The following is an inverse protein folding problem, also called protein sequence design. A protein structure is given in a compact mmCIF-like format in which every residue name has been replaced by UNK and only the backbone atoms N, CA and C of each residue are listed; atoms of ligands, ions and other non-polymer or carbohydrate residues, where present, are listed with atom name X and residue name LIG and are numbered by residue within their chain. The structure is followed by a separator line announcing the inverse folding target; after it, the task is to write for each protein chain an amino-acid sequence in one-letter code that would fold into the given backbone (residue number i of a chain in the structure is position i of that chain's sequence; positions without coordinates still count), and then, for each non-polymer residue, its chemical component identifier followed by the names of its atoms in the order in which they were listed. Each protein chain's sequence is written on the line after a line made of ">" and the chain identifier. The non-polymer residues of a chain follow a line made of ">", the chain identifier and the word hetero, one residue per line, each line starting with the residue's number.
data_IF_751238591091
#
_entry.id   IF_751238591091
#
_cell.length_a   1.000
_cell.length_b   1.000
_cell.length_c   1.000
_cell.angle_alpha   90.00
_cell.angle_beta   90.00
_cell.angle_gamma   90.00
#
_symmetry.space_group_name_H-M   'P 1'
#
loop_
_entity.id
_entity.type
_entity.pdbx_description
1 polymer ?
#
# COMPACT_ATOMS: atom_id res chain seq x y z
N UNK A 1 -14.99 -24.39 -3.96
CA UNK A 1 -13.57 -24.63 -4.50
C UNK A 1 -12.15 -24.86 -3.72
N UNK A 2 -12.17 -25.67 -3.01
CA UNK A 2 -10.73 -25.58 -2.20
C UNK A 2 -9.70 -25.48 -2.35
N UNK A 3 -9.22 -24.09 -1.91
CA UNK A 3 -8.36 -23.30 -2.35
C UNK A 3 -6.58 -23.61 -1.37
N UNK A 4 -6.78 -24.88 -0.87
CA UNK A 4 -6.13 -25.37 0.19
C UNK A 4 -4.76 -26.45 -0.76
N UNK A 5 -3.93 -26.07 -0.82
CA UNK A 5 -3.12 -27.68 -1.60
C UNK A 5 -2.29 -27.68 -1.06
N UNK A 6 -1.92 -28.94 -0.75
CA UNK A 6 -1.36 -29.92 -0.90
C UNK A 6 0.11 -30.09 -1.15
N UNK A 7 1.24 -29.28 -0.84
CA UNK A 7 2.63 -29.66 -1.75
C UNK A 7 3.58 -30.41 -0.45
N UNK A 8 4.18 -31.48 -1.32
CA UNK A 8 5.39 -32.65 -1.23
C UNK A 8 6.01 -31.96 -1.55
N UNK A 9 6.81 -31.75 -0.27
CA UNK A 9 8.49 -31.59 -0.54
C UNK A 9 9.21 -32.80 0.20
N UNK A 10 10.97 -33.44 -0.26
CA UNK A 10 11.52 -34.36 0.10
C UNK A 10 12.43 -33.14 1.11
N UNK A 11 12.71 -33.78 2.54
CA UNK A 11 13.80 -33.46 3.24
C UNK A 11 14.56 -34.25 3.48
N UNK A 12 16.01 -34.01 3.06
CA UNK A 12 16.88 -34.44 2.90
C UNK A 12 17.98 -34.39 3.88
N UNK A 13 17.51 -34.09 5.13
CA UNK A 13 18.31 -34.05 6.44
C UNK A 13 19.02 -35.42 6.66
N UNK A 14 18.04 -36.28 6.67
CA UNK A 14 18.07 -37.81 6.93
C UNK A 14 19.25 -38.44 5.69
N UNK A 15 19.52 -37.68 4.79
CA UNK A 15 19.89 -38.41 3.29
C UNK A 15 21.12 -37.70 3.86
N UNK A 16 21.63 -36.43 3.66
CA UNK A 16 22.69 -35.93 4.06
C UNK A 16 23.50 -36.61 5.37
N UNK A 17 22.83 -36.76 6.54
CA UNK A 17 23.48 -37.30 7.97
C UNK A 17 23.95 -38.78 7.54
N UNK A 18 23.28 -39.39 6.96
CA UNK A 18 23.42 -40.77 6.56
C UNK A 18 24.78 -40.75 5.42
N UNK A 19 24.22 -40.08 4.89
CA UNK A 19 25.79 -39.85 3.37
C UNK A 19 27.14 -39.25 4.29
N UNK A 20 27.14 -38.55 5.40
CA UNK A 20 28.46 -38.16 6.37
C UNK A 20 28.75 -39.25 7.04
N UNK A 21 27.71 -40.23 7.41
CA UNK A 21 28.12 -41.92 8.10
C UNK A 21 28.65 -42.46 7.16
N UNK A 22 28.45 -42.59 5.97
CA UNK A 22 29.02 -43.41 4.71
C UNK A 22 30.46 -42.97 4.73
N UNK A 23 30.53 -41.25 4.15
CA UNK A 23 31.70 -40.92 3.89
C UNK A 23 32.89 -41.00 5.17
N UNK A 24 32.66 -40.96 6.65
CA UNK A 24 33.50 -41.33 7.78
C UNK A 24 33.88 -42.69 7.69
N UNK A 25 32.69 -43.68 7.44
CA UNK A 25 33.03 -44.78 7.20
C UNK A 25 33.44 -45.78 6.01
N UNK A 26 34.02 -44.89 4.87
CA UNK A 26 33.89 -45.65 3.68
C UNK A 26 35.06 -46.47 3.61
N UNK A 27 35.92 -46.96 4.69
CA UNK A 27 36.87 -48.31 4.64
C UNK A 27 35.20 -49.94 4.92
N UNK A 28 34.47 -49.74 5.36
CA UNK A 28 33.32 -50.53 5.38
C UNK A 28 32.35 -50.37 4.29
N UNK A 29 32.58 -49.90 3.62
CA UNK A 29 31.47 -49.56 2.67
C UNK A 29 30.77 -51.31 1.63
N UNK A 30 32.01 -51.95 1.70
CA UNK A 30 31.62 -53.24 1.05
C UNK A 30 31.96 -53.79 2.01
N UNK A 31 31.79 -54.24 3.27
CA UNK A 31 32.52 -54.78 4.50
C UNK A 31 31.15 -55.86 4.50
N UNK A 32 31.58 -57.05 4.94
CA UNK A 32 30.55 -58.74 4.93
C UNK A 32 29.45 -58.06 6.44
N UNK A 33 30.55 -57.64 7.48
CA UNK A 33 29.64 -57.17 8.80
C UNK A 33 29.91 -55.97 8.25
N UNK A 34 28.55 -54.99 9.36
CA UNK A 34 28.38 -54.16 9.18
C UNK A 34 28.16 -52.49 8.46
N UNK A 35 28.06 -53.08 6.87
CA UNK A 35 28.04 -52.46 5.82
C UNK A 35 27.60 -50.99 5.83
N UNK A 36 28.55 -50.21 5.60
CA UNK A 36 27.85 -48.74 5.69
C UNK A 36 27.11 -48.56 4.51
N UNK A 37 27.47 -48.58 3.25
CA UNK A 37 26.47 -48.66 2.38
C UNK A 37 25.32 -49.41 2.50
N UNK A 38 25.15 -50.60 3.25
CA UNK A 38 23.44 -50.70 3.67
C UNK A 38 22.95 -49.91 5.04
N UNK A 39 23.71 -49.33 5.57
CA UNK A 39 23.58 -48.34 6.86
C UNK A 39 23.11 -46.93 5.99
N UNK A 40 23.67 -46.81 4.82
CA UNK A 40 23.54 -45.74 4.52
C UNK A 40 21.72 -45.76 3.38
N UNK A 41 21.78 -46.89 3.17
CA UNK A 41 20.54 -47.05 1.87
C UNK A 41 18.91 -47.43 3.07
N UNK A 42 19.86 -47.53 4.46
CA UNK A 42 18.60 -48.32 5.26
C UNK A 42 18.10 -46.80 6.11
N UNK A 43 18.93 -46.00 6.41
CA UNK A 43 18.84 -45.35 6.83
C UNK A 43 18.89 -43.44 6.54
N UNK A 44 18.75 -43.59 5.17
CA UNK A 44 19.24 -42.34 3.88
C UNK A 44 18.08 -42.06 3.38
N UNK A 45 16.63 -42.41 3.71
CA UNK A 45 15.82 -42.62 2.62
C UNK A 45 15.07 -41.13 2.95
N UNK A 46 14.54 -40.42 2.13
CA UNK A 46 14.64 -39.07 2.16
C UNK A 46 12.95 -38.61 3.01
N UNK A 47 12.65 -37.78 3.89
CA UNK A 47 11.28 -38.21 4.54
C UNK A 47 10.74 -37.14 3.88
N UNK A 48 8.82 -37.23 3.34
CA UNK A 48 7.93 -36.44 3.03
C UNK A 48 7.99 -35.59 4.07
N UNK A 49 7.44 -34.46 3.51
CA UNK A 49 6.99 -33.06 4.35
C UNK A 49 5.76 -32.70 3.82
N UNK A 50 4.79 -32.85 4.15
CA UNK A 50 3.53 -32.15 3.99
C UNK A 50 3.39 -30.72 4.45
N UNK A 51 3.22 -29.95 3.27
CA UNK A 51 3.05 -28.38 3.58
C UNK A 51 1.53 -28.06 2.98
N UNK A 52 0.60 -27.70 3.85
CA UNK A 52 -0.61 -27.11 3.85
C UNK A 52 -0.60 -25.58 3.16
N UNK A 53 -0.68 -25.04 1.70
CA UNK A 53 -0.53 -24.16 0.92
C UNK A 53 -2.26 -23.72 1.08
N UNK A 54 -2.79 -22.73 2.09
CA UNK A 54 -3.52 -21.69 1.29
C UNK A 54 -3.54 -20.58 0.94
N UNK A 55 -3.97 -20.55 -0.68
CA UNK A 55 -3.76 -19.70 -1.64
C UNK A 55 -4.82 -18.52 -1.42
N UNK A 56 -5.47 -18.47 -0.12
CA UNK A 56 -6.48 -17.44 -0.15
C UNK A 56 -6.02 -16.56 0.99
N UNK A 57 -5.30 -17.45 1.73
CA UNK A 57 -4.58 -16.35 3.15
C UNK A 57 -3.09 -15.61 1.97
N UNK A 58 -2.73 -16.88 0.64
CA UNK A 58 -1.31 -15.98 0.25
C UNK A 58 -1.72 -14.86 -0.83
N UNK A 59 -3.10 -14.78 -1.20
CA UNK A 59 -3.68 -13.65 -2.14
C UNK A 59 -4.03 -12.54 -1.48
N UNK A 60 -4.73 -12.60 -0.08
CA UNK A 60 -5.26 -11.62 0.72
C UNK A 60 -3.83 -11.37 1.49
N UNK A 61 -2.55 -11.96 1.88
CA UNK A 61 -1.32 -11.17 1.85
C UNK A 61 -0.45 -10.25 1.40
N UNK A 62 -0.63 -10.65 -0.08
CA UNK A 62 -0.39 -10.19 -1.38
C UNK A 62 -0.75 -9.20 -1.39
N UNK A 63 -2.11 -9.23 -1.33
CA UNK A 63 -3.04 -7.68 -1.07
C UNK A 63 -2.79 -6.84 -0.29
N UNK A 64 -3.17 -7.31 0.85
CA UNK A 64 -2.82 -6.12 1.68
C UNK A 64 -1.15 -5.58 1.68
N UNK A 65 -0.27 -6.05 1.01
CA UNK A 65 1.22 -5.79 0.90
C UNK A 65 1.07 -4.71 -0.43
N UNK A 66 0.47 -4.70 -0.90
CA UNK A 66 0.15 -3.92 -2.33
C UNK A 66 -0.76 -2.39 -2.05
N UNK A 67 -1.39 -3.22 -1.27
CA UNK A 67 -2.29 -1.74 -0.52
C UNK A 67 -1.05 -0.98 0.02
N UNK A 68 -0.59 -1.14 0.52
CA UNK A 68 0.36 -0.53 2.19
C UNK A 68 1.59 -0.13 1.13
N UNK A 69 2.13 -0.92 -0.06
CA UNK A 69 3.25 -0.32 -0.93
C UNK A 69 2.42 1.11 -1.67
N UNK A 70 1.54 0.85 -1.99
CA UNK A 70 0.15 2.07 -3.16
C UNK A 70 0.19 3.47 -1.97
N UNK A 71 -0.17 3.28 -0.37
CA UNK A 71 0.05 4.20 0.20
C UNK A 71 1.47 4.56 0.60
N UNK A 72 2.08 4.24 0.77
CA UNK A 72 3.51 4.57 1.33
C UNK A 72 4.07 4.99 0.04
N UNK A 73 4.07 4.63 -1.29
CA UNK A 73 4.64 5.50 -2.58
C UNK A 73 3.35 6.78 -2.70
N UNK A 74 2.23 6.78 -2.44
CA UNK A 74 1.48 8.15 -2.79
C UNK A 74 1.83 8.88 -2.04
N UNK A 75 1.84 8.50 -0.27
CA UNK A 75 2.82 9.51 0.65
C UNK A 75 4.06 10.06 0.43
N UNK A 76 4.92 9.09 -0.03
CA UNK A 76 6.76 10.01 -0.49
C UNK A 76 6.55 10.85 -1.30
N UNK A 77 5.32 10.28 -3.00
CA UNK A 77 5.60 11.14 -3.89
C UNK A 77 4.89 12.64 -3.64
N UNK A 78 4.41 12.61 -1.92
CA UNK A 78 4.19 14.14 -1.21
C UNK A 78 4.50 14.99 -0.70
N UNK A 79 5.20 13.71 -0.34
CA UNK A 79 5.91 14.53 0.97
C UNK A 79 7.72 14.54 0.87
N UNK A 80 8.12 14.16 -0.51
CA UNK A 80 9.21 13.96 -0.79
C UNK A 80 10.17 14.93 -0.69
N UNK A 81 9.62 16.35 -0.87
CA UNK A 81 10.42 17.30 -0.76
C UNK A 81 11.08 17.61 0.65
N UNK A 82 9.86 17.57 1.40
CA UNK A 82 10.00 17.81 2.92
C UNK A 82 11.25 16.88 3.62
N UNK A 83 11.04 15.30 2.72
CA UNK A 83 11.65 14.35 3.93
C UNK A 83 12.96 14.39 3.28
N UNK A 84 13.51 14.84 1.78
CA UNK A 84 14.99 15.11 0.91
C UNK A 84 15.67 15.98 1.72
N UNK A 85 14.67 17.14 1.83
CA UNK A 85 16.02 18.79 2.31
C UNK A 85 15.44 18.81 3.95
N UNK A 86 14.66 18.59 4.72
CA UNK A 86 13.98 18.91 5.81
C UNK A 86 14.27 17.70 6.66
N UNK A 87 13.97 16.19 6.25
CA UNK A 87 13.80 14.64 7.10
C UNK A 87 15.75 14.90 7.84
N UNK A 88 16.41 14.46 7.03
CA UNK A 88 17.77 14.99 7.92
C UNK A 88 18.25 15.80 9.04
N UNK A 89 17.74 17.01 8.55
CA UNK A 89 17.56 17.90 9.91
C UNK A 89 16.75 18.25 10.94
N UNK A 90 15.09 17.63 11.00
CA UNK A 90 14.39 17.13 11.94
C UNK A 90 14.63 16.14 12.41
N UNK A 91 15.35 15.50 11.82
CA UNK A 91 15.78 14.19 12.29
C UNK A 91 17.42 14.30 14.00
N UNK A 92 17.99 15.25 13.27
CA UNK A 92 19.23 15.09 13.24
C UNK A 92 19.39 15.93 15.24
N UNK A 93 17.84 17.23 15.02
CA UNK A 93 17.35 18.18 16.19
C UNK A 93 17.52 17.48 17.28
N UNK A 94 16.47 15.91 16.98
CA UNK A 94 16.33 15.58 17.61
C UNK A 94 16.91 14.60 18.91
N UNK A 95 18.49 13.83 17.95
CA UNK A 95 20.20 13.31 18.15
C UNK A 95 20.92 14.62 19.13
N UNK A 96 21.02 15.14 18.64
CA UNK A 96 22.08 16.54 19.20
C UNK A 96 21.68 17.59 19.26
N UNK A 97 21.65 18.41 20.21
CA UNK A 97 21.32 19.29 20.40
C UNK A 97 22.03 21.12 19.60
N UNK A 98 22.34 20.58 18.70
CA UNK A 98 22.65 21.90 17.50
C UNK A 98 21.90 22.06 16.85
N UNK A 99 21.19 23.51 17.36
CA UNK A 99 20.57 24.27 16.63
C UNK A 99 20.84 24.40 14.96
N UNK A 100 20.99 23.34 13.75
CA UNK A 100 20.74 23.89 12.66
C UNK A 100 19.88 24.43 11.97
N UNK A 101 20.03 26.18 11.81
CA UNK A 101 18.88 26.99 11.32
C UNK A 101 19.37 26.82 9.69
N UNK A 102 17.94 26.44 9.17
CA UNK A 102 18.21 26.43 7.78
C UNK A 102 17.42 28.10 7.50
N UNK A 103 18.08 28.10 6.41
CA UNK A 103 17.35 29.89 5.65
C UNK A 103 15.64 29.90 5.92
N UNK A 104 14.70 30.62 6.49
CA UNK A 104 13.09 30.27 6.45
C UNK A 104 12.92 30.36 4.92
N UNK A 105 13.94 30.94 4.09
CA UNK A 105 13.20 31.25 2.56
C UNK A 105 13.57 29.75 1.90
N UNK A 106 14.26 29.08 2.39
CA UNK A 106 14.73 27.78 1.68
C UNK A 106 13.17 26.34 2.70
N UNK A 107 12.82 26.82 3.79
CA UNK A 107 11.99 26.10 3.93
C UNK A 107 10.23 26.75 3.47
N UNK A 108 10.17 27.43 3.59
CA UNK A 108 9.14 28.58 2.36
C UNK A 108 8.96 27.80 1.44
N UNK A 109 10.01 27.63 0.80
CA UNK A 109 10.16 27.05 -1.15
C UNK A 109 9.23 25.44 -0.84
N UNK A 110 10.02 24.89 0.26
CA UNK A 110 9.56 23.53 0.46
C UNK A 110 8.15 23.03 0.73
N UNK A 111 8.19 24.30 1.92
CA UNK A 111 6.39 24.30 2.18
C UNK A 111 5.55 24.20 0.98
N UNK A 112 5.94 25.44 -0.12
CA UNK A 112 5.44 25.35 -1.54
C UNK A 112 5.20 24.30 -2.25
N UNK A 113 6.10 24.27 -2.36
CA UNK A 113 6.54 23.15 -3.51
C UNK A 113 5.66 21.65 -2.96
N UNK A 114 5.50 21.35 -1.94
CA UNK A 114 4.64 20.30 -1.09
C UNK A 114 2.84 20.56 -1.20
N UNK A 115 3.02 21.88 -1.52
CA UNK A 115 1.54 22.35 -0.93
C UNK A 115 1.08 22.57 -2.70
N UNK A 116 1.97 22.71 -3.16
CA UNK A 116 1.14 22.85 -5.00
C UNK A 116 2.01 20.80 -5.54
N UNK A 117 2.44 20.10 -5.21
CA UNK A 117 2.34 19.12 -5.26
C UNK A 117 0.88 18.07 -4.67
N UNK A 118 0.85 18.64 -3.04
CA UNK A 118 -0.74 18.57 -2.72
C UNK A 118 -2.02 18.80 -4.03
N UNK A 119 -1.72 19.82 -4.34
CA UNK A 119 -2.74 20.48 -5.45
C UNK A 119 -3.16 19.84 -6.86
N UNK A 120 -2.28 19.27 -7.25
CA UNK A 120 -1.64 18.77 -8.56
C UNK A 120 -2.04 17.43 -8.81
N UNK A 121 -0.65 16.64 -7.62
CA UNK A 121 -1.03 15.21 -7.72
C UNK A 121 -1.88 14.43 -6.81
N UNK A 122 -2.67 15.35 -5.88
CA UNK A 122 -4.05 14.47 -5.25
C UNK A 122 -4.74 14.19 -6.44
N UNK A 123 -5.64 15.13 -6.98
CA UNK A 123 -6.63 15.42 -7.95
C UNK A 123 -5.92 13.92 -8.77
N UNK A 124 -5.05 13.58 -9.30
CA UNK A 124 -4.79 12.33 -10.20
C UNK A 124 -4.45 11.09 -9.66
N UNK A 125 -4.27 11.14 -8.16
CA UNK A 125 -4.02 9.98 -7.74
C UNK A 125 -5.33 9.26 -7.19
N UNK A 126 -6.67 10.49 -7.18
CA UNK A 126 -7.70 10.19 -7.00
C UNK A 126 -8.42 9.40 -8.10
N UNK A 127 -8.55 10.27 -9.37
CA UNK A 127 -8.74 9.69 -11.11
C UNK A 127 -8.30 8.47 -11.28
N UNK A 128 -6.66 8.28 -10.50
CA UNK A 128 -6.31 6.92 -11.19
C UNK A 128 -7.13 5.80 -9.82
N UNK A 129 -7.01 6.29 -8.75
CA UNK A 129 -7.98 5.09 -8.05
C UNK A 129 -9.41 5.12 -8.32
N UNK A 130 -10.37 5.82 -8.58
CA UNK A 130 -11.18 6.13 -9.16
C UNK A 130 -11.61 5.12 -10.55
N UNK A 131 -10.56 4.85 -11.14
CA UNK A 131 -10.28 4.57 -12.93
C UNK A 131 -10.44 2.77 -12.30
N UNK A 132 -9.38 2.22 -11.33
CA UNK A 132 -8.58 0.78 -11.04
C UNK A 132 -9.93 0.39 -10.09
N UNK A 133 -10.46 1.17 -9.20
CA UNK A 133 -11.20 0.48 -7.65
C UNK A 133 -12.37 0.85 -8.83
N UNK A 134 -13.41 0.09 -8.36
CA UNK A 134 -15.21 -0.31 -8.55
C UNK A 134 -15.98 0.24 -7.64
N UNK A 135 -15.11 0.13 -7.05
CA UNK A 135 -16.08 1.11 -4.64
C UNK A 135 -15.01 2.11 -4.37
N UNK A 136 -16.21 3.08 -4.34
CA UNK A 136 -15.69 4.23 -3.68
C UNK A 136 -15.48 4.35 -2.06
N UNK A 137 -15.79 3.09 -1.40
CA UNK A 137 -15.36 2.80 -0.39
C UNK A 137 -13.94 2.22 0.20
N UNK A 138 -13.62 1.65 -0.86
CA UNK A 138 -12.46 1.00 -1.01
C UNK A 138 -11.77 2.07 -1.30
N UNK A 139 -11.56 3.31 -2.51
CA UNK A 139 -10.92 4.70 -2.16
C UNK A 139 -10.91 5.24 -1.39
N UNK A 140 -12.01 5.39 -0.50
CA UNK A 140 -11.95 6.07 0.85
C UNK A 140 -10.63 5.72 1.67
N UNK A 141 -10.83 4.44 1.73
CA UNK A 141 -10.32 3.36 3.03
C UNK A 141 -8.66 3.61 2.86
N UNK A 142 -8.51 3.61 1.17
CA UNK A 142 -6.98 3.40 0.84
C UNK A 142 -6.29 5.25 0.78
N UNK A 143 -7.01 6.13 0.68
CA UNK A 143 -6.65 7.41 0.48
C UNK A 143 -6.62 7.85 1.90
N UNK A 144 -7.71 7.31 3.04
CA UNK A 144 -7.48 7.82 4.61
C UNK A 144 -6.19 8.01 5.22
N UNK A 145 -5.40 7.06 5.03
CA UNK A 145 -4.09 7.00 5.76
C UNK A 145 -3.37 7.63 5.18
N UNK A 146 -3.54 7.69 3.28
CA UNK A 146 -2.37 9.01 2.61
C UNK A 146 -2.69 10.23 3.13
N UNK A 147 -4.06 10.66 3.61
CA UNK A 147 -4.55 11.81 4.46
C UNK A 147 -3.35 12.30 5.61
N UNK A 148 -3.93 11.41 5.97
CA UNK A 148 -3.24 11.40 7.85
C UNK A 148 -1.88 11.26 8.23
N UNK A 149 -1.03 10.14 7.03
CA UNK A 149 0.19 10.56 6.76
C UNK A 149 0.37 12.26 6.95
N UNK A 150 -0.11 12.69 5.61
CA UNK A 150 0.68 13.76 5.19
C UNK A 150 0.02 15.14 6.29
N UNK A 151 -0.90 15.13 6.90
CA UNK A 151 -1.26 15.45 8.26
C UNK A 151 -0.28 15.86 9.35
N UNK A 152 -0.08 14.34 9.98
CA UNK A 152 0.69 13.78 10.67
C UNK A 152 2.09 14.91 10.02
N UNK A 153 2.45 14.85 9.15
CA UNK A 153 4.08 15.36 8.65
C UNK A 153 3.68 16.62 8.93
N UNK A 154 2.46 17.40 8.74
CA UNK A 154 2.74 19.20 8.63
C UNK A 154 2.39 18.97 10.34
N UNK A 155 2.00 18.47 10.89
CA UNK A 155 2.03 18.79 12.38
C UNK A 155 3.14 18.34 13.06
N UNK A 156 4.42 17.81 12.48
CA UNK A 156 5.66 17.60 12.89
C UNK A 156 6.32 18.33 12.22
N UNK A 157 6.53 19.07 11.06
CA UNK A 157 6.87 20.53 10.93
C UNK A 157 5.88 21.22 11.41
N UNK A 158 4.91 21.95 11.76
CA UNK A 158 4.73 22.72 12.30
C UNK A 158 5.01 23.11 13.91
N UNK A 159 5.27 21.73 14.67
CA UNK A 159 6.06 21.74 15.55
C UNK A 159 7.46 22.09 16.37
N UNK A 160 7.96 21.37 14.87
CA UNK A 160 9.99 21.98 14.39
C UNK A 160 9.64 23.47 14.12
N UNK A 161 8.95 23.96 13.40
CA UNK A 161 9.00 25.65 13.06
C UNK A 161 8.72 26.28 14.62
N UNK A 162 7.92 25.98 15.45
CA UNK A 162 7.51 26.37 16.34
C UNK A 162 9.12 26.45 17.29
N UNK A 163 9.48 25.37 17.44
CA UNK A 163 10.89 25.10 18.61
C UNK A 163 11.98 26.10 18.00
N UNK A 164 12.39 26.11 16.87
CA UNK A 164 13.52 26.75 16.41
C UNK A 164 13.45 28.25 15.02
N UNK A 165 11.90 28.84 14.79
CA UNK A 165 12.33 30.26 14.40
C UNK A 165 11.10 30.76 15.08
N UNK A 166 11.52 32.16 14.78
CA UNK A 166 10.97 33.41 15.81
C UNK A 166 9.52 33.19 14.81
N UNK A 167 8.65 34.26 15.80
CA UNK A 167 7.17 34.39 15.00
C UNK A 167 7.09 35.59 13.59
N UNK A 168 8.22 36.16 13.21
CA UNK A 168 8.27 36.68 12.02
C UNK A 168 8.95 35.83 11.24
N UNK A 169 9.97 34.80 11.65
CA UNK A 169 10.38 34.37 10.46
C UNK A 169 9.59 32.72 9.79
N UNK A 170 8.18 32.34 10.92
CA UNK A 170 7.06 31.67 10.92
C UNK A 170 6.06 32.39 9.94
N UNK A 171 6.35 33.64 10.14
CA UNK A 171 5.05 34.30 9.13
C UNK A 171 5.71 34.64 7.77
N UNK A 172 7.19 34.45 7.49
CA UNK A 172 7.66 34.62 6.28
C UNK A 172 7.59 33.16 5.52
N UNK A 173 7.91 31.99 6.56
CA UNK A 173 7.52 30.36 5.87
C UNK A 173 5.92 30.12 5.37
N UNK A 174 4.94 30.74 6.13
CA UNK A 174 3.51 30.79 5.59
C UNK A 174 3.07 29.39 5.75
N UNK A 175 3.51 28.25 6.57
CA UNK A 175 3.34 27.16 6.53
C UNK A 175 1.71 26.92 6.95
N UNK A 176 0.88 26.09 6.59
CA UNK A 176 -0.34 25.86 6.80
C UNK A 176 -0.49 25.68 7.91
N UNK A 177 -1.69 25.10 8.34
CA UNK A 177 -1.95 24.46 9.93
C UNK A 177 -2.62 23.15 9.38
N UNK A 178 -2.19 22.29 9.86
CA UNK A 178 -2.68 20.84 9.99
C UNK A 178 -3.77 20.09 9.59
N UNK A 179 -5.05 21.48 9.78
CA UNK A 179 -6.27 21.53 10.09
C UNK A 179 -6.56 22.26 8.73
N UNK A 180 -6.13 23.01 8.13
CA UNK A 180 -6.30 23.74 6.54
C UNK A 180 -5.89 22.84 5.56
N UNK A 181 -4.86 21.75 5.42
CA UNK A 181 -4.31 21.09 5.30
C UNK A 181 -5.38 19.71 4.79
N UNK A 182 -5.49 19.45 6.08
CA UNK A 182 -6.89 18.17 5.82
C UNK A 182 -8.26 18.71 5.39
N UNK A 183 -8.56 20.26 5.43
CA UNK A 183 -10.00 20.57 4.75
C UNK A 183 -8.97 20.39 3.10
N UNK A 184 -8.37 21.22 2.50
CA UNK A 184 -7.41 21.15 1.13
C UNK A 184 -7.42 19.70 0.66
N UNK A 185 -7.51 18.85 1.35
CA UNK A 185 -6.92 17.02 1.03
C UNK A 185 -8.75 17.00 0.77
N UNK A 186 -9.39 17.22 1.63
CA UNK A 186 -10.96 17.03 1.92
C UNK A 186 -11.80 17.45 0.42
N UNK A 187 -11.67 18.64 0.15
CA UNK A 187 -12.40 19.16 -1.00
C UNK A 187 -11.72 19.29 -2.64
N UNK A 188 -10.78 18.62 -2.48
CA UNK A 188 -10.14 17.81 -3.98
C UNK A 188 -11.21 16.40 -4.40
N UNK A 189 -11.49 15.93 -3.07
CA UNK A 189 -12.32 14.56 -3.56
C UNK A 189 -13.85 15.13 -3.77
N UNK A 190 -14.54 16.16 -2.99
CA UNK A 190 -15.81 16.77 -3.42
C UNK A 190 -16.16 17.00 -5.01
N UNK A 191 -15.00 18.22 -5.88
CA UNK A 191 -15.17 18.28 -6.79
C UNK A 191 -15.32 17.42 -8.30
N UNK A 192 -15.28 16.10 -7.90
CA UNK A 192 -15.33 15.06 -8.46
C UNK A 192 -16.58 14.50 -8.71
N UNK A 193 -17.10 14.14 -7.24
CA UNK A 193 -18.43 13.79 -6.99
C UNK A 193 -19.76 14.44 -7.75
N UNK A 194 -19.60 15.92 -7.87
CA UNK A 194 -20.21 17.12 -8.69
C UNK A 194 -20.36 16.76 -10.50
N UNK A 195 -19.06 16.15 -10.44
CA UNK A 195 -18.68 16.05 -12.42
C UNK A 195 -19.76 14.38 -13.12
N UNK A 196 -19.72 13.91 -11.87
CA UNK A 196 -20.08 12.37 -12.36
C UNK A 196 -21.80 12.87 -11.99
N UNK A 197 -22.61 13.72 -11.48
CA UNK A 197 -23.98 13.71 -10.94
C UNK A 197 -24.81 14.33 -12.22
N UNK A 198 -23.80 15.42 -12.99
CA UNK A 198 -24.25 16.05 -14.17
C UNK A 198 -23.97 15.12 -15.01
N UNK A 199 -23.16 13.92 -15.47
CA UNK A 199 -23.43 12.82 -16.32
C UNK A 199 -24.95 12.03 -16.42
N UNK A 200 -25.20 11.46 -15.18
CA UNK A 200 -26.02 10.89 -15.14
C UNK A 200 -27.64 11.49 -14.93
N UNK A 201 -27.42 12.92 -15.46
CA UNK A 201 -28.98 13.83 -15.48
C UNK A 201 -29.16 14.26 -17.18
N UNK A 202 -28.61 14.08 -18.09
CA UNK A 202 -28.63 14.77 -19.50
C UNK A 202 -29.03 13.67 -20.40
N UNK A 203 -29.15 12.80 -20.07
CA UNK A 203 -29.11 11.59 -21.37
C UNK A 203 -30.63 10.64 -20.93
N UNK A 204 -31.63 11.30 -21.04
CA UNK A 204 -33.05 10.36 -21.03
C UNK A 204 -34.46 11.43 -21.06
N UNK A 205 -34.70 12.07 -22.34
CA UNK A 205 -35.60 12.58 -23.09
C UNK A 205 -36.09 12.73 -24.29
N UNK A 206 -36.31 11.68 -24.93
CA UNK A 206 -37.10 12.38 -26.21
C UNK A 206 -37.47 10.83 -27.38
N UNK A 207 -38.58 9.82 -27.15
CA UNK A 207 -39.17 9.57 -27.95
C UNK A 207 -40.59 8.88 -27.71
N UNK A 208 -41.43 10.19 -27.80
CA UNK A 208 -43.15 9.46 -27.34
C UNK A 208 -43.59 8.49 -28.95
N UNK A 209 -44.46 7.84 -28.22
CA UNK A 209 -45.08 7.03 -29.46
C UNK A 209 -46.46 6.35 -28.83
N UNK A 210 -47.59 7.32 -29.02
CA UNK A 210 -48.65 6.96 -28.85
C UNK A 210 -49.02 5.40 -29.55
N UNK A 211 -49.92 4.83 -28.52
CA UNK A 211 -51.81 4.86 -28.73
C UNK A 211 -52.66 3.46 -28.17
N UNK A 212 -53.44 4.09 -27.58
CA UNK A 212 -54.75 3.31 -27.50
C UNK A 212 -54.96 1.68 -26.95
N UNK A 213 -55.15 1.95 -25.88
CA UNK A 213 -56.87 1.96 -25.52
C UNK A 213 -57.23 0.43 -25.67
N UNK A 214 -57.90 0.04 -24.47
CA UNK A 214 -58.24 -1.66 -24.30
C UNK A 214 -60.02 -1.08 -24.86
N UNK A 215 -60.55 -2.01 -25.80
CA UNK A 215 -61.69 -2.71 -24.84
C UNK A 215 -62.06 -4.19 -25.22
N UNK A 216 -61.87 -4.91 -24.53
CA UNK A 216 -62.93 -5.93 -24.11
C UNK A 216 -63.63 -7.53 -25.82
N UNK A 217 -63.93 -8.42 -24.80
CA UNK A 217 -64.95 -9.26 -25.63
C UNK A 217 -64.61 -10.41 -26.65
N UNK A 218 -65.38 -11.61 -25.95
CA UNK A 218 -65.51 -12.90 -26.41
C UNK A 218 -65.71 -13.76 -27.78
N UNK A 219 -65.88 -14.99 -28.02
CA UNK A 219 -66.26 -15.98 -28.87
C UNK A 219 -65.31 -16.04 -29.90
N UNK A 220 -64.99 -17.32 -29.97
CA UNK A 220 -65.58 -18.70 -30.79
C UNK A 220 -65.90 -18.52 -32.29
N UNK A 221 -65.20 -19.15 -32.69
CA UNK A 221 -66.01 -20.45 -34.01
C UNK A 221 -64.39 -21.55 -33.99
#
# INVERSE_FOLDING_TARGET
>A
VDFTVKEYSLDFSKVKTAAFGLLEKRSRVFALSNNALLEFILEGAPRMKEHLIDSRKHVDSKLKAACQMLIQHCTKLLTDPVEKTLGAIINNVNANQQKIKVDPQIVAQVVSEVLRLIKFQVPSIQQSMQLYLANRETESILFRPIRNNIVGMFTQLSQWLHANYSAEEQLLIACPLPEQVSIMLSSTTLTHSAAQKEQSTSSGTSSQKTTAADPAESAQS
#
